data_IF_607744395882
#
_entry.id   IF_607744395882
#
_cell.length_a   1.000
_cell.length_b   1.000
_cell.length_c   1.000
_cell.angle_alpha   90.00
_cell.angle_beta   90.00
_cell.angle_gamma   90.00
#
_symmetry.space_group_name_H-M   'P 1'
#
loop_
_entity.id
_entity.type
_entity.pdbx_description
1 polymer ?
#
# COMPACT_ATOMS: atom_id res chain seq x y z
N UNK A 1 -0.53 -15.91 14.67
CA UNK A 1 0.24 -15.37 14.17
C UNK A 1 0.87 -16.04 12.94
N UNK A 2 0.35 -15.55 11.64
CA UNK A 2 0.66 -16.02 10.19
C UNK A 2 2.59 -15.56 10.14
N UNK A 3 3.07 -16.08 10.28
CA UNK A 3 4.39 -16.03 9.83
C UNK A 3 4.63 -16.42 8.23
N UNK A 4 4.69 -15.21 7.26
CA UNK A 4 5.17 -15.31 6.12
C UNK A 4 6.63 -15.83 5.86
N UNK A 5 6.71 -16.78 6.00
CA UNK A 5 7.89 -17.58 5.70
C UNK A 5 8.09 -17.51 4.42
N UNK A 6 9.18 -16.13 3.57
CA UNK A 6 9.39 -16.08 2.70
C UNK A 6 10.43 -17.05 1.61
N UNK A 7 9.74 -18.48 1.58
CA UNK A 7 10.40 -19.17 0.44
C UNK A 7 8.94 -20.11 -0.49
N UNK A 8 8.27 -19.36 -1.23
CA UNK A 8 7.57 -19.64 -2.38
C UNK A 8 7.59 -18.75 -3.21
N UNK A 9 8.37 -19.04 -4.22
CA UNK A 9 8.10 -18.14 -5.62
C UNK A 9 6.62 -17.96 -6.05
N UNK A 10 6.15 -16.92 -5.88
CA UNK A 10 4.65 -16.12 -6.62
C UNK A 10 5.32 -16.93 -8.37
N UNK A 11 4.43 -17.55 -8.75
CA UNK A 11 4.44 -17.99 -9.95
C UNK A 11 4.17 -16.33 -10.71
N UNK A 12 5.17 -15.71 -11.82
CA UNK A 12 5.56 -14.69 -12.39
C UNK A 12 6.20 -13.51 -11.36
N UNK A 13 6.48 -13.70 -10.32
CA UNK A 13 7.29 -11.86 -9.85
C UNK A 13 8.26 -12.76 -8.78
N UNK A 14 9.72 -12.20 -9.00
CA UNK A 14 10.10 -12.20 -7.27
C UNK A 14 10.29 -10.99 -6.69
N UNK A 15 8.87 -10.96 -5.96
CA UNK A 15 8.86 -10.03 -4.75
C UNK A 15 9.91 -9.78 -3.77
N UNK A 16 10.84 -8.80 -4.13
CA UNK A 16 12.20 -8.32 -3.08
C UNK A 16 13.32 -8.25 -3.78
N UNK A 17 13.78 -7.52 -3.82
CA UNK A 17 15.15 -7.02 -4.15
C UNK A 17 15.92 -7.09 -2.81
N UNK A 18 16.92 -8.15 -2.69
CA UNK A 18 17.46 -8.73 -1.66
C UNK A 18 18.42 -7.03 -1.12
N UNK A 19 18.28 -5.78 -1.52
CA UNK A 19 19.34 -4.84 -0.88
C UNK A 19 17.93 -3.57 -0.62
N UNK A 20 17.10 -3.81 0.34
CA UNK A 20 16.35 -3.33 0.97
C UNK A 20 14.93 -2.06 0.23
N UNK A 21 14.60 -2.58 -1.10
CA UNK A 21 13.21 -2.11 -1.14
C UNK A 21 11.78 -3.17 -1.10
N UNK A 22 11.78 -2.54 0.30
CA UNK A 22 10.43 -4.01 0.79
C UNK A 22 9.45 -3.60 0.71
N UNK A 23 8.22 -4.25 1.02
CA UNK A 23 7.12 -4.18 1.01
C UNK A 23 6.86 -3.20 2.66
N UNK A 24 6.76 -2.28 2.54
CA UNK A 24 6.04 -0.98 3.46
C UNK A 24 4.66 -0.61 3.81
N UNK A 25 3.59 -1.00 3.27
CA UNK A 25 2.61 -0.83 3.38
C UNK A 25 1.54 -1.62 2.81
N UNK A 26 0.28 -2.52 3.84
CA UNK A 26 -0.55 -3.19 3.64
C UNK A 26 -1.88 -2.41 3.32
N UNK A 27 -2.60 -3.05 2.99
CA UNK A 27 -4.35 -2.72 2.99
C UNK A 27 -5.22 -3.45 2.58
N UNK A 28 -6.44 -4.09 3.43
CA UNK A 28 -7.37 -4.62 2.66
C UNK A 28 -8.19 -4.36 2.39
N UNK A 29 -9.18 -5.03 0.82
CA UNK A 29 -10.19 -4.10 0.44
C UNK A 29 -11.10 -5.40 0.30
N UNK A 30 -11.94 -5.60 1.22
CA UNK A 30 -12.68 -5.90 1.33
C UNK A 30 -13.58 -6.71 -0.58
N UNK A 31 -14.26 -8.02 -0.23
CA UNK A 31 -14.97 -8.34 -0.93
C UNK A 31 -16.18 -7.53 -1.33
N UNK A 32 -16.63 -6.76 -2.67
CA UNK A 32 -17.67 -6.16 -3.30
C UNK A 32 -18.97 -7.43 -3.87
N UNK A 33 -20.23 -7.11 -4.00
CA UNK A 33 -20.60 -7.79 -4.81
C UNK A 33 -20.82 -9.45 -4.77
N UNK A 34 -20.49 -9.86 -3.53
CA UNK A 34 -20.76 -11.64 -3.40
C UNK A 34 -19.24 -12.04 -3.98
N UNK A 35 -18.31 -11.98 -3.93
CA UNK A 35 -16.91 -12.38 -4.49
C UNK A 35 -16.84 -13.22 -3.38
N UNK A 36 -16.00 -14.11 -2.82
CA UNK A 36 -15.80 -14.96 -1.97
C UNK A 36 -14.61 -14.55 -1.10
N UNK A 37 -13.58 -13.61 -1.72
CA UNK A 37 -12.71 -12.95 -0.82
C UNK A 37 -12.47 -11.43 -1.14
N UNK A 38 -11.90 -10.73 -0.56
CA UNK A 38 -11.08 -9.47 -0.87
C UNK A 38 -9.69 -9.67 -1.16
N UNK A 39 -9.30 -8.44 -1.91
CA UNK A 39 -7.50 -8.61 -2.07
C UNK A 39 -6.58 -7.43 -1.02
N UNK A 40 -5.34 -7.91 -0.86
CA UNK A 40 -4.75 -7.17 -0.74
C UNK A 40 -3.71 -5.89 -1.40
N UNK A 41 -3.62 -4.63 -0.71
CA UNK A 41 -3.12 -4.20 -2.13
C UNK A 41 -1.93 -3.63 -1.16
N UNK A 42 -1.14 -3.86 -1.28
CA UNK A 42 0.61 -3.53 -1.26
C UNK A 42 1.37 -2.62 -1.64
N UNK A 43 2.53 -1.91 -1.36
CA UNK A 43 3.28 -0.70 -1.68
C UNK A 43 4.54 -1.35 -1.50
N UNK A 44 5.83 -1.06 -1.93
CA UNK A 44 7.21 -0.75 -2.14
C UNK A 44 7.84 0.37 -1.75
N UNK A 45 8.71 0.11 -1.01
CA UNK A 45 10.04 1.52 -1.54
C UNK A 45 10.68 1.28 -2.01
N UNK A 46 10.64 2.44 -3.54
CA UNK A 46 11.82 2.47 -4.34
C UNK A 46 11.77 3.74 -4.71
N UNK A 47 13.19 4.00 -5.42
CA UNK A 47 13.09 5.57 -5.66
C UNK A 47 13.44 5.38 -7.24
N UNK A 48 12.97 4.48 -7.81
CA UNK A 48 12.62 4.66 -9.25
C UNK A 48 11.04 4.19 -9.76
N UNK A 49 10.70 5.05 -10.89
CA UNK A 49 9.84 5.07 -11.47
C UNK A 49 9.62 4.07 -12.59
N UNK A 50 10.78 3.37 -12.83
CA UNK A 50 11.07 2.30 -13.91
C UNK A 50 12.00 1.59 -13.55
N UNK A 51 12.84 0.58 -14.60
CA UNK A 51 13.65 -0.46 -14.37
C UNK A 51 13.51 -1.36 -13.66
N UNK A 52 15.10 -2.30 -13.09
CA UNK A 52 14.37 -3.72 -12.60
C UNK A 52 13.67 -3.53 -11.31
N UNK A 53 13.08 -2.29 -10.40
CA UNK A 53 12.60 -2.67 -9.39
C UNK A 53 12.02 -1.16 -8.87
N UNK A 54 10.69 -0.96 -10.24
CA UNK A 54 10.30 0.34 -9.66
C UNK A 54 9.49 0.40 -8.49
N UNK A 55 8.82 1.87 -8.33
CA UNK A 55 7.58 1.95 -7.46
C UNK A 55 6.21 1.24 -7.44
N UNK A 56 5.86 0.67 -6.79
CA UNK A 56 4.33 0.21 -7.59
C UNK A 56 3.46 -0.39 -6.32
N UNK A 57 1.98 0.06 -6.36
CA UNK A 57 1.11 -0.83 -5.88
C UNK A 57 0.94 -2.30 -6.88
N UNK A 58 0.99 -3.39 -6.02
CA UNK A 58 0.40 -4.80 -5.90
C UNK A 58 -1.04 -5.10 -5.40
N UNK A 59 -1.73 -5.31 -6.68
CA UNK A 59 -2.95 -5.98 -5.93
C UNK A 59 -2.64 -7.64 -5.41
N UNK A 60 -2.82 -8.17 -4.88
CA UNK A 60 -2.73 -9.88 -4.20
C UNK A 60 -3.84 -10.32 -3.74
N UNK A 61 -4.32 -11.61 -4.12
CA UNK A 61 -4.87 -12.88 -3.44
C UNK A 61 -4.71 -13.45 -2.91
N UNK A 62 -4.82 -13.95 -1.68
CA UNK A 62 -5.14 -15.09 -0.52
C UNK A 62 -5.94 -15.89 -1.26
N UNK A 63 -5.31 -16.98 -1.69
CA UNK A 63 -6.29 -17.89 -1.82
C UNK A 63 -5.83 -19.37 -0.51
N UNK A 64 -6.71 -19.84 -0.01
CA UNK A 64 -6.42 -20.56 1.13
C UNK A 64 -7.23 -21.96 0.56
N UNK A 65 -6.03 -22.46 -0.25
CA UNK A 65 -6.09 -23.83 -0.71
C UNK A 65 -5.67 -25.44 0.40
N UNK A 66 -6.36 -26.70 0.01
CA UNK A 66 -6.29 -27.47 1.13
C UNK A 66 -4.28 -27.69 1.19
N UNK A 67 -4.08 -27.48 0.45
CA UNK A 67 -2.22 -27.40 0.21
C UNK A 67 -1.50 -26.88 1.24
N UNK A 68 -2.48 -25.24 2.06
CA UNK A 68 -2.14 -24.32 2.42
C UNK A 68 -2.31 -22.86 1.89
N UNK A 69 -1.98 -21.46 2.42
CA UNK A 69 -2.38 -20.55 1.78
C UNK A 69 -1.44 -20.15 1.03
N UNK A 70 -2.05 -19.74 -0.41
CA UNK A 70 -1.57 -18.84 -1.65
C UNK A 70 -1.28 -17.96 -1.41
N UNK A 71 -0.28 -17.14 -1.91
CA UNK A 71 -0.31 -15.83 -2.42
C UNK A 71 -0.28 -15.00 -3.82
N UNK A 72 -1.68 -14.34 -4.62
CA UNK A 72 -1.09 -14.57 -5.84
C UNK A 72 -1.23 -12.65 -6.28
N UNK A 73 -0.43 -12.71 -6.85
CA UNK A 73 -0.49 -10.74 -7.34
C UNK A 73 -1.51 -11.31 -8.43
N UNK A 74 -2.77 -10.00 -8.47
CA UNK A 74 -3.78 -10.05 -9.32
C UNK A 74 -3.25 -9.07 -10.44
N UNK A 75 -2.46 -8.32 -10.04
CA UNK A 75 -2.34 -7.02 -11.00
C UNK A 75 -1.08 -6.23 -10.16
N UNK A 76 -0.22 -5.24 -11.27
CA UNK A 76 0.58 -3.89 -10.08
C UNK A 76 0.11 -3.16 -11.26
N UNK A 77 0.66 -1.46 -10.44
CA UNK A 77 0.56 -0.50 -11.17
C UNK A 77 1.35 0.61 -10.53
N UNK A 78 1.89 1.59 -11.17
CA UNK A 78 2.33 2.78 -11.00
C UNK A 78 1.56 3.66 -10.44
N UNK A 79 1.50 4.78 -9.36
CA UNK A 79 0.77 5.65 -9.07
C UNK A 79 1.57 7.55 -9.94
N UNK A 80 2.76 7.05 -10.35
CA UNK A 80 3.62 8.40 -11.12
C UNK A 80 4.51 8.92 -10.27
N UNK A 81 4.69 8.49 -8.72
CA UNK A 81 5.53 8.93 -7.78
C UNK A 81 6.08 7.43 -7.08
N UNK A 82 7.59 7.97 -6.32
CA UNK A 82 8.25 7.08 -5.78
C UNK A 82 8.45 7.29 -4.16
N UNK A 83 8.70 6.42 -3.46
CA UNK A 83 8.70 5.96 -2.61
C UNK A 83 7.37 6.04 -1.69
N UNK A 84 6.88 4.49 -1.65
CA UNK A 84 5.58 4.61 -1.02
C UNK A 84 5.91 3.81 0.02
N UNK A 85 5.13 4.88 1.10
CA UNK A 85 5.62 4.23 2.93
C UNK A 85 4.67 3.85 3.07
N UNK A 86 3.66 4.24 2.65
CA UNK A 86 2.21 4.05 3.56
C UNK A 86 1.10 3.68 3.10
N UNK A 87 0.15 2.16 2.75
CA UNK A 87 -1.27 2.39 1.98
C UNK A 87 -2.37 2.62 3.35
N UNK A 88 -3.24 3.18 2.95
CA UNK A 88 -4.79 2.99 3.71
C UNK A 88 -6.00 2.51 2.76
N UNK A 89 -7.03 1.62 2.79
CA UNK A 89 -8.31 1.42 2.34
C UNK A 89 -8.87 2.49 2.70
N UNK A 90 -9.52 3.68 2.67
CA UNK A 90 -11.20 4.25 3.34
C UNK A 90 -12.06 3.34 2.25
N UNK A 91 -12.83 2.63 3.47
CA UNK A 91 -13.88 1.99 3.26
C UNK A 91 -15.42 2.97 2.69
N UNK A 92 -15.18 4.11 3.12
CA UNK A 92 -16.02 5.24 2.78
C UNK A 92 -16.28 6.10 1.80
N UNK A 93 -14.95 5.90 0.89
CA UNK A 93 -14.95 6.56 -0.60
C UNK A 93 -14.72 5.30 -1.34
N UNK A 94 -14.45 3.86 -1.14
CA UNK A 94 -13.86 3.28 -2.09
C UNK A 94 -12.54 3.39 -2.47
N UNK A 95 -11.76 4.15 -1.79
CA UNK A 95 -10.17 4.56 -2.40
C UNK A 95 -9.60 3.92 -1.76
N UNK A 96 -8.00 4.27 -2.67
CA UNK A 96 -6.88 3.85 -1.53
C UNK A 96 -6.27 5.41 -1.34
N UNK A 97 -5.82 5.41 -0.29
CA UNK A 97 -4.86 6.17 0.52
C UNK A 97 -3.40 5.72 0.89
N UNK A 98 -2.26 6.70 -0.21
CA UNK A 98 -1.18 6.35 -0.57
C UNK A 98 0.16 7.30 0.07
N UNK A 99 0.72 6.84 0.93
CA UNK A 99 2.05 8.21 1.22
C UNK A 99 3.19 7.80 0.29
N UNK A 100 3.49 8.80 -0.24
CA UNK A 100 5.19 8.91 -0.83
C UNK A 100 6.11 9.56 0.07
N UNK A 101 6.82 9.42 0.68
CA UNK A 101 7.72 9.94 2.22
C UNK A 101 8.47 10.74 1.17
N UNK A 102 9.63 10.58 -0.25
CA UNK A 102 9.94 11.46 -0.57
C UNK A 102 9.52 12.37 -2.03
N UNK A 103 8.45 12.50 -1.79
CA UNK A 103 7.29 13.47 -2.28
C UNK A 103 6.65 14.57 -1.24
N UNK A 104 6.82 13.79 0.01
CA UNK A 104 5.99 14.58 0.58
C UNK A 104 4.61 14.32 0.75
N UNK A 105 3.69 13.56 0.01
CA UNK A 105 2.95 13.62 -0.63
C UNK A 105 1.78 12.69 -0.04
N UNK A 106 0.46 12.83 0.25
CA UNK A 106 -0.49 11.87 0.46
C UNK A 106 -1.25 11.99 -0.89
N UNK A 107 -1.77 10.46 -1.80
CA UNK A 107 -2.47 10.37 -2.99
C UNK A 107 -3.54 9.75 -2.58
N UNK A 108 -5.11 10.06 -3.11
CA UNK A 108 -6.01 9.60 -3.06
C UNK A 108 -5.99 8.94 -4.57
N UNK A 109 -6.38 7.61 -4.81
CA UNK A 109 -6.11 6.12 -5.69
C UNK A 109 -7.55 5.66 -6.08
N UNK A 110 -7.83 5.45 -7.53
CA UNK A 110 -8.95 4.15 -7.73
C UNK A 110 -8.49 3.44 -7.21
N UNK A 111 -9.13 2.07 -6.91
CA UNK A 111 -9.13 0.57 -7.30
C UNK A 111 -8.22 0.35 -8.64
N UNK A 112 -8.46 1.11 -9.41
CA UNK A 112 -7.55 0.94 -10.81
C UNK A 112 -6.44 1.04 -11.16
N UNK A 113 -5.84 2.45 -10.68
CA UNK A 113 -4.86 2.67 -9.97
C UNK A 113 -4.61 4.19 -10.91
N UNK A 114 -5.77 4.93 -11.18
CA UNK A 114 -5.82 6.30 -11.00
C UNK A 114 -6.01 7.25 -10.00
N UNK A 115 -4.98 7.85 -10.28
CA UNK A 115 -4.71 8.98 -8.80
C UNK A 115 -5.72 10.34 -9.22
N UNK A 116 -6.38 10.01 -8.46
CA UNK A 116 -7.64 10.88 -7.95
C UNK A 116 -6.93 12.93 -7.47
N UNK A 117 -6.44 12.73 -6.74
CA UNK A 117 -6.18 13.69 -6.25
C UNK A 117 -5.03 13.29 -5.32
N UNK A 118 -4.24 14.50 -4.94
CA UNK A 118 -3.03 14.53 -4.32
C UNK A 118 -2.76 16.05 -3.61
N UNK A 119 -2.09 15.84 -2.30
CA UNK A 119 -1.73 16.77 -1.38
C UNK A 119 -0.78 16.59 -0.20
N UNK A 120 -0.14 17.75 -0.43
CA UNK A 120 1.29 18.14 0.47
C UNK A 120 1.04 17.50 1.96
N UNK A 121 1.90 16.71 2.67
CA UNK A 121 2.24 16.20 3.38
C UNK A 121 2.60 17.47 4.01
N UNK A 122 2.83 17.46 5.69
CA UNK A 122 3.48 18.31 6.71
C UNK A 122 4.52 17.03 6.67
N UNK A 123 5.83 17.87 7.11
CA UNK A 123 6.86 16.90 8.15
C UNK A 123 7.80 16.64 7.24
N UNK A 124 8.41 14.97 7.74
CA UNK A 124 9.33 13.99 7.07
C UNK A 124 8.91 12.61 7.33
N UNK A 125 9.82 11.93 6.78
CA UNK A 125 9.74 10.43 6.68
C UNK A 125 8.07 9.87 7.39
N UNK A 126 6.92 9.64 6.60
CA UNK A 126 6.14 9.59 6.55
C UNK A 126 5.96 7.99 6.48
N UNK A 127 5.69 7.06 7.18
CA UNK A 127 5.51 5.86 7.48
C UNK A 127 4.58 4.79 7.13
N UNK A 128 3.15 5.38 7.83
CA UNK A 128 2.14 4.92 8.09
C UNK A 128 1.16 5.74 8.12
N UNK A 129 -0.24 5.39 7.59
CA UNK A 129 -1.48 5.91 7.43
C UNK A 129 -2.73 5.17 7.89
N UNK A 130 -3.96 5.46 8.59
CA UNK A 130 -5.07 4.97 8.68
C UNK A 130 -5.66 6.22 9.11
N UNK A 131 -7.33 5.79 8.43
CA UNK A 131 -8.52 6.52 9.07
C UNK A 131 -9.17 5.69 10.20
N UNK A 132 -9.56 7.40 11.18
CA UNK A 132 -10.43 6.33 12.55
C UNK A 132 -11.91 6.17 12.21
N UNK A 133 -12.64 5.83 12.33
CA UNK A 133 -14.42 5.75 12.68
C UNK A 133 -15.23 7.02 12.51
N UNK A 134 -14.37 8.28 13.07
CA UNK A 134 -14.70 9.80 12.91
C UNK A 134 -14.39 10.45 11.31
N UNK A 135 -13.53 9.45 10.69
CA UNK A 135 -12.72 10.48 9.70
C UNK A 135 -11.64 10.98 9.37
N UNK A 136 -11.00 10.87 10.51
CA UNK A 136 -9.78 11.81 11.11
C UNK A 136 -8.97 11.18 10.02
N UNK A 137 -7.89 11.12 9.45
CA UNK A 137 -6.76 10.89 9.18
C UNK A 137 -5.21 11.02 9.92
N UNK A 138 -4.60 9.87 10.18
CA UNK A 138 -3.34 9.43 11.29
C UNK A 138 -2.52 9.15 10.59
N UNK A 139 -1.55 9.73 10.43
CA UNK A 139 0.11 9.36 9.87
C UNK A 139 1.23 9.23 10.76
N UNK A 140 1.80 8.04 11.03
CA UNK A 140 3.15 8.03 11.33
C UNK A 140 4.34 8.66 10.73
N UNK A 141 5.13 9.31 11.52
CA UNK A 141 6.57 9.87 10.94
C UNK A 141 7.44 9.46 12.11
N UNK A 142 8.33 8.88 11.12
CA UNK A 142 9.59 7.84 11.83
C UNK A 142 10.61 9.44 12.22
N UNK A 143 10.46 10.68 11.64
CA UNK A 143 11.33 11.82 11.91
C UNK A 143 10.53 12.70 13.27
N UNK A 144 11.03 12.65 14.24
CA UNK A 144 10.52 12.94 15.64
C UNK A 144 9.82 12.11 16.21
N UNK A 145 9.47 10.37 16.01
CA UNK A 145 8.83 9.99 16.80
C UNK A 145 7.15 10.55 16.84
N UNK A 146 6.66 11.08 15.78
CA UNK A 146 5.21 11.96 15.44
C UNK A 146 4.11 10.82 15.17
N UNK A 147 3.05 11.39 15.80
CA UNK A 147 1.88 11.04 15.05
C UNK A 147 0.90 12.50 14.58
N UNK A 148 0.94 12.56 13.31
CA UNK A 148 0.01 13.71 12.81
C UNK A 148 -1.33 13.28 12.81
N UNK A 149 -2.08 13.95 13.17
CA UNK A 149 -3.61 13.80 12.83
C UNK A 149 -4.17 15.31 12.10
N UNK A 150 -4.97 14.82 10.77
CA UNK A 150 -5.45 15.19 10.32
C UNK A 150 -6.83 15.53 10.04
N UNK A 151 -7.59 16.42 10.59
CA UNK A 151 -9.03 16.60 10.70
C UNK A 151 -9.94 17.01 9.17
N UNK A 152 -10.49 16.68 8.69
CA UNK A 152 -11.34 16.96 7.76
C UNK A 152 -12.37 18.26 7.71
N UNK A 153 -12.21 19.05 7.27
CA UNK A 153 -12.97 20.79 7.26
C UNK A 153 -14.36 20.42 7.02
#
# INVERSE_FOLDING_TARGET
MLLLKAKRSFEGYVLISPEGNGIEGIAFVPATNGAAAGSFYLVNQSDELGGPDPSIVFEVEINHAASGPEARIVRYFSVGVTDLSGIHYDASSGRLLIISDSNEALLVVSLTGDVLESYPLPGKKQEGITIDGNGSLYIAQDAKEALLKLIQK
#
